data_IF_893622665725
#
_entry.id   IF_893622665725
#
_cell.length_a   1.000
_cell.length_b   1.000
_cell.length_c   1.000
_cell.angle_alpha   90.00
_cell.angle_beta   90.00
_cell.angle_gamma   90.00
#
_symmetry.space_group_name_H-M   'P 1'
#
loop_
_entity.id
_entity.type
_entity.pdbx_description
1 polymer ?
#
# COMPACT_ATOMS: atom_id res chain seq x y z
N UNK A 1 -11.05 3.74 20.00
CA UNK A 1 -10.24 3.50 18.24
C UNK A 1 -10.75 1.72 18.59
N UNK A 2 -11.54 1.33 17.70
CA UNK A 2 -11.53 -0.08 17.42
C UNK A 2 -10.30 -0.86 17.31
N UNK A 3 -9.75 -1.93 17.52
CA UNK A 3 -8.49 -2.46 17.90
C UNK A 3 -7.86 -3.20 16.05
N UNK A 4 -9.29 -3.07 15.33
CA UNK A 4 -9.17 -3.54 14.20
C UNK A 4 -8.74 -2.48 13.02
N UNK A 5 -9.68 -1.42 13.84
CA UNK A 5 -9.67 -0.01 12.84
C UNK A 5 -7.87 0.43 12.97
N UNK A 6 -7.36 -0.20 14.31
CA UNK A 6 -5.96 0.77 14.56
C UNK A 6 -5.07 -0.35 13.58
N UNK A 7 -5.16 -1.46 13.91
CA UNK A 7 -4.64 -2.63 12.87
C UNK A 7 -4.43 -2.16 11.21
N UNK A 8 -5.40 -1.83 10.70
CA UNK A 8 -5.70 -1.76 9.54
C UNK A 8 -4.97 -0.13 9.15
N UNK A 9 -5.11 0.66 10.04
CA UNK A 9 -4.22 2.07 9.80
C UNK A 9 -2.85 1.69 10.06
N UNK A 10 -2.34 0.89 10.71
CA UNK A 10 -0.72 0.04 11.07
C UNK A 10 -0.32 -0.26 9.51
N UNK A 11 -0.95 -1.34 9.66
CA UNK A 11 -0.93 -1.99 7.71
C UNK A 11 -0.93 -0.68 7.01
N UNK A 12 -1.48 -0.06 7.02
CA UNK A 12 -1.53 0.92 5.91
C UNK A 12 -0.30 1.58 5.84
N UNK A 13 0.06 1.78 6.90
CA UNK A 13 1.09 3.48 6.90
C UNK A 13 2.68 2.13 6.81
N UNK A 14 2.44 0.77 7.62
CA UNK A 14 3.97 0.00 6.94
C UNK A 14 3.60 -0.30 5.45
N UNK A 15 2.85 -0.14 4.80
CA UNK A 15 2.95 -0.63 3.41
C UNK A 15 3.69 0.55 2.57
N UNK A 16 2.74 1.58 3.20
CA UNK A 16 3.43 3.17 2.59
C UNK A 16 4.89 3.07 2.44
N UNK A 17 5.48 2.81 3.76
CA UNK A 17 6.61 2.64 3.56
C UNK A 17 7.42 2.43 3.18
N UNK A 18 7.01 0.85 3.15
CA UNK A 18 8.21 -0.26 2.07
C UNK A 18 7.94 -0.23 0.82
N UNK A 19 6.52 0.68 0.02
CA UNK A 19 6.96 1.14 -0.77
C UNK A 19 7.60 2.12 -0.94
N UNK A 20 7.98 3.12 -0.43
CA UNK A 20 8.59 4.22 -0.41
C UNK A 20 9.98 3.83 -0.22
N UNK A 21 10.52 2.94 0.56
CA UNK A 21 11.61 2.43 0.46
C UNK A 21 12.05 1.97 -0.80
N UNK A 22 11.57 0.76 -1.47
CA UNK A 22 11.46 0.03 -2.37
C UNK A 22 11.47 0.60 -3.73
N UNK A 23 11.19 2.16 -4.00
CA UNK A 23 11.35 2.72 -4.85
C UNK A 23 11.83 4.25 -4.54
N UNK A 24 12.54 4.10 -3.44
CA UNK A 24 13.64 5.33 -2.70
C UNK A 24 12.98 6.75 -3.04
N UNK A 25 11.51 6.55 -2.39
CA UNK A 25 10.47 7.98 -2.82
C UNK A 25 10.35 8.47 -0.85
N UNK A 26 9.89 9.58 -0.61
CA UNK A 26 9.88 9.80 0.85
C UNK A 26 8.14 9.16 1.09
N UNK A 27 8.02 8.62 2.33
CA UNK A 27 6.49 8.43 2.35
C UNK A 27 5.22 9.30 1.87
N UNK A 28 5.45 10.62 1.76
CA UNK A 28 4.45 11.44 1.10
C UNK A 28 4.57 11.58 -0.54
N UNK A 29 5.62 10.98 -0.66
CA UNK A 29 5.67 10.41 -2.48
C UNK A 29 4.48 9.44 -3.04
N UNK A 30 5.40 8.45 -1.96
CA UNK A 30 4.80 7.58 -1.70
C UNK A 30 3.41 7.14 -1.41
N UNK A 31 2.47 7.72 -0.73
CA UNK A 31 1.30 8.03 -0.42
C UNK A 31 0.23 8.71 -1.51
N UNK A 32 0.94 9.77 -2.04
CA UNK A 32 0.27 10.71 -3.05
C UNK A 32 0.28 9.95 -4.85
N UNK A 33 1.53 8.83 -4.69
CA UNK A 33 1.24 7.51 -5.93
C UNK A 33 0.27 6.84 -5.43
N UNK A 34 0.59 6.22 -4.81
CA UNK A 34 -0.41 5.36 -4.68
C UNK A 34 -1.97 5.43 -4.26
N UNK A 35 -2.35 7.03 -3.39
CA UNK A 35 -3.83 7.51 -4.15
C UNK A 35 -4.45 7.94 -5.31
N UNK A 36 -3.00 8.64 -6.66
CA UNK A 36 -3.27 8.50 -7.68
C UNK A 36 -3.89 7.16 -8.33
N UNK A 37 -2.94 6.34 -8.67
CA UNK A 37 -3.16 5.01 -8.80
C UNK A 37 -3.63 3.92 -8.18
N UNK A 38 -4.83 3.90 -7.25
CA UNK A 38 -6.04 3.20 -6.61
C UNK A 38 -4.91 2.29 -5.48
N UNK A 39 -3.50 2.43 -5.52
CA UNK A 39 -2.87 1.64 -4.67
C UNK A 39 -4.01 1.63 -3.37
N UNK A 40 -4.30 2.79 -2.49
CA UNK A 40 -4.79 3.02 -1.32
C UNK A 40 -6.27 2.60 -1.18
N UNK A 41 -6.49 2.49 -2.12
CA UNK A 41 -8.38 1.88 -2.35
C UNK A 41 -7.76 0.61 -2.01
N UNK A 42 -7.02 -0.15 -2.92
CA UNK A 42 -6.67 -1.43 -2.55
C UNK A 42 -6.25 -2.04 -1.40
N UNK A 43 -5.11 -1.30 -0.74
CA UNK A 43 -5.29 -1.41 0.70
C UNK A 43 -6.44 -1.69 1.65
N UNK A 44 -7.55 -0.73 1.36
CA UNK A 44 -8.64 -0.53 2.18
C UNK A 44 -9.38 -1.99 1.85
N UNK A 45 -9.24 -2.25 0.35
CA UNK A 45 -10.51 -3.30 0.01
C UNK A 45 -10.20 -4.93 0.44
N UNK A 46 -8.67 -4.81 0.65
CA UNK A 46 -8.07 -6.39 0.24
C UNK A 46 -7.37 -6.35 1.37
N UNK A 47 -7.48 -5.44 2.38
CA UNK A 47 -6.88 -6.02 4.07
C UNK A 47 -6.92 -6.78 4.20
N UNK A 48 -7.87 -7.47 4.22
CA UNK A 48 -8.41 -9.48 5.23
C UNK A 48 -7.64 -10.25 4.58
N UNK A 49 -7.27 -9.98 3.10
CA UNK A 49 -6.60 -11.09 2.56
C UNK A 49 -5.12 -10.74 2.78
N UNK A 50 -4.08 -9.30 2.09
CA UNK A 50 -2.96 -8.89 2.31
C UNK A 50 -2.22 -8.46 3.64
N UNK A 51 -3.04 -8.53 4.49
CA UNK A 51 -2.17 -8.84 6.07
C UNK A 51 -2.06 -9.79 6.14
N UNK A 52 -2.11 -10.65 6.14
CA UNK A 52 -1.76 -12.26 5.76
C UNK A 52 -0.61 -12.48 5.20
N UNK A 53 -0.24 -11.74 4.29
CA UNK A 53 0.66 -11.95 3.42
C UNK A 53 2.07 -11.52 3.84
N UNK A 54 3.53 -11.56 3.20
CA UNK A 54 4.70 -11.02 3.52
C UNK A 54 4.74 -9.26 2.80
N UNK A 55 5.43 -8.50 3.55
CA UNK A 55 5.56 -7.00 3.31
C UNK A 55 5.67 -7.22 1.63
N UNK A 56 6.56 -7.95 1.12
CA UNK A 56 6.75 -8.22 0.16
C UNK A 56 6.26 -8.50 -1.47
N UNK A 57 5.24 -9.54 -1.30
CA UNK A 57 4.05 -9.69 -1.85
C UNK A 57 3.18 -8.27 -1.51
N UNK A 58 2.69 -7.95 -0.83
CA UNK A 58 1.79 -6.68 -0.59
C UNK A 58 1.97 -5.68 -1.39
N UNK A 59 3.62 -5.12 -1.59
CA UNK A 59 4.46 -4.23 -2.16
C UNK A 59 4.28 -4.50 -3.96
N UNK A 60 4.77 -5.81 -4.47
CA UNK A 60 4.51 -6.32 -5.80
C UNK A 60 3.29 -5.90 -6.11
N UNK A 61 1.82 -6.22 -5.22
CA UNK A 61 0.95 -5.95 -6.14
C UNK A 61 0.10 -4.82 -5.69
N UNK A 62 0.83 -3.91 -4.83
CA UNK A 62 0.60 -2.20 -4.63
C UNK A 62 1.46 -2.09 -6.21
N UNK A 63 2.16 -2.44 -6.57
CA UNK A 63 2.80 -2.33 -7.66
C UNK A 63 2.22 -2.52 -9.01
N UNK A 64 1.79 -3.28 -9.04
CA UNK A 64 0.70 -4.01 -10.15
C UNK A 64 -0.91 -3.47 -10.47
N UNK A 65 -1.74 -3.40 -9.44
CA UNK A 65 -2.19 -2.53 -9.05
C UNK A 65 -2.19 -1.23 -9.49
N UNK A 66 -1.09 -0.35 -9.39
CA UNK A 66 -0.91 0.88 -9.68
C UNK A 66 -0.74 0.82 -11.31
N UNK A 67 -0.17 0.03 -11.39
CA UNK A 67 0.63 -0.21 -12.64
C UNK A 67 -0.32 -0.68 -14.12
N UNK A 68 -1.71 -1.12 -13.46
CA UNK A 68 -2.84 -1.34 -14.21
C UNK A 68 -4.33 -0.32 -14.07
N UNK A 69 -3.71 0.76 -13.74
CA UNK A 69 -3.88 2.00 -13.43
C UNK A 69 -3.31 3.21 -14.18
N UNK A 70 -1.81 2.67 -15.20
CA UNK A 70 -1.30 3.86 -15.54
C UNK A 70 -0.19 4.22 -15.15
N UNK A 71 -0.11 3.64 -13.70
CA UNK A 71 1.29 3.82 -12.84
C UNK A 71 2.76 3.46 -13.50
N UNK A 72 3.79 3.99 -13.52
CA UNK A 72 5.03 3.93 -14.07
C UNK A 72 6.32 3.83 -13.49
N UNK A 73 6.32 3.12 -11.80
CA UNK A 73 6.97 2.85 -11.05
C UNK A 73 7.26 1.08 -11.12
#
# INVERSE_FOLDING_TARGET
>A
MDKDQQNRITYTVYCINAFAERYRLTAKQAFAYLDRFGGMAFLEDCYEAEHQLSIIDAVNDLTQVCRNQGGKL
#
